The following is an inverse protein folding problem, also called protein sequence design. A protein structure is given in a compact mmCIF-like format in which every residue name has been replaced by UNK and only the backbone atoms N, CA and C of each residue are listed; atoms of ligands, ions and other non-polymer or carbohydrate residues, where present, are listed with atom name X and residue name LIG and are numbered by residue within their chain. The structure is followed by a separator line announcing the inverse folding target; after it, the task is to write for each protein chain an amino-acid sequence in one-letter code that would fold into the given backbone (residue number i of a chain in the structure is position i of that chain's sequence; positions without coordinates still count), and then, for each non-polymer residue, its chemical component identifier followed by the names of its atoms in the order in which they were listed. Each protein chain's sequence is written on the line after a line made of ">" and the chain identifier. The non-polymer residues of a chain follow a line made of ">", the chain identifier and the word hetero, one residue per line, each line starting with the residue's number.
data_IF_134561653768
#
_entry.id   IF_134561653768
#
_cell.length_a   1.000
_cell.length_b   1.000
_cell.length_c   1.000
_cell.angle_alpha   90.00
_cell.angle_beta   90.00
_cell.angle_gamma   90.00
#
_symmetry.space_group_name_H-M   'P 1'
#
loop_
_entity.id
_entity.type
_entity.pdbx_description
1 polymer ?
#
# COMPACT_ATOMS: atom_id res chain seq x y z
N UNK A 1 -67.11 41.72 -37.08
CA UNK A 1 -67.39 41.25 -35.85
C UNK A 1 -65.94 40.26 -36.08
N UNK A 2 -64.92 40.50 -35.02
CA UNK A 2 -63.38 38.99 -35.90
C UNK A 2 -63.82 38.73 -34.01
N UNK A 3 -64.09 37.23 -34.59
CA UNK A 3 -63.76 36.35 -33.62
C UNK A 3 -62.02 35.95 -33.32
N UNK A 4 -61.48 36.06 -32.59
CA UNK A 4 -60.42 36.01 -32.15
C UNK A 4 -60.17 34.80 -31.28
N UNK A 5 -59.43 33.52 -32.53
CA UNK A 5 -59.06 32.44 -31.66
C UNK A 5 -57.90 32.42 -31.05
N UNK A 6 -58.14 32.31 -30.09
CA UNK A 6 -56.65 32.05 -28.83
C UNK A 6 -56.59 30.90 -28.63
N UNK A 7 -55.17 30.89 -29.89
CA UNK A 7 -54.68 29.08 -30.05
C UNK A 7 -53.74 28.98 -28.43
N UNK A 8 -54.41 28.47 -27.23
CA UNK A 8 -53.66 28.02 -26.17
C UNK A 8 -52.57 26.92 -26.36
N UNK A 9 -51.44 27.65 -26.93
CA UNK A 9 -50.34 26.91 -27.09
C UNK A 9 -50.18 26.38 -25.93
N UNK A 10 -50.12 24.88 -25.13
CA UNK A 10 -49.64 24.25 -23.91
C UNK A 10 -47.97 24.07 -24.46
N UNK A 11 -47.38 24.72 -24.03
CA UNK A 11 -45.90 23.63 -24.26
C UNK A 11 -45.60 22.90 -22.96
N UNK A 12 -45.62 21.67 -23.09
CA UNK A 12 -45.36 20.96 -22.31
C UNK A 12 -43.80 20.48 -22.01
N UNK A 13 -43.30 21.56 -21.25
CA UNK A 13 -41.89 21.40 -21.02
C UNK A 13 -41.73 19.76 -20.19
N UNK A 14 -41.54 19.00 -20.94
CA UNK A 14 -41.11 18.01 -20.56
C UNK A 14 -39.54 17.76 -19.99
N UNK A 15 -39.67 18.04 -18.45
CA UNK A 15 -38.30 17.86 -18.15
C UNK A 15 -37.47 16.58 -17.94
N UNK A 16 -36.64 16.73 -19.25
CA UNK A 16 -35.82 15.61 -18.59
C UNK A 16 -34.92 15.62 -17.53
N UNK A 17 -35.54 15.00 -16.44
CA UNK A 17 -34.39 14.59 -15.14
C UNK A 17 -33.36 13.96 -15.63
N UNK A 18 -32.29 14.52 -16.07
CA UNK A 18 -31.27 13.72 -16.74
C UNK A 18 -30.43 12.98 -14.98
N UNK A 19 -31.03 12.07 -14.34
CA UNK A 19 -30.27 11.08 -13.67
C UNK A 19 -28.57 11.24 -13.79
N UNK A 20 -27.87 11.84 -13.43
CA UNK A 20 -26.49 11.78 -13.39
C UNK A 20 -26.63 10.57 -12.16
N UNK A 21 -26.05 9.25 -12.91
CA UNK A 21 -25.92 8.41 -12.21
C UNK A 21 -24.22 8.80 -11.38
N UNK A 22 -24.37 8.93 -10.04
CA UNK A 22 -22.99 9.45 -9.81
C UNK A 22 -22.71 8.07 -9.08
N UNK A 23 -21.50 7.37 -10.36
CA UNK A 23 -20.80 6.09 -10.18
C UNK A 23 -20.26 6.37 -9.19
N UNK A 24 -19.92 5.97 -8.02
CA UNK A 24 -19.46 6.27 -6.93
C UNK A 24 -18.18 5.40 -6.72
N UNK A 25 -17.49 5.83 -7.47
CA UNK A 25 -15.65 5.26 -7.85
C UNK A 25 -15.01 5.00 -6.08
N UNK A 26 -15.61 3.44 -5.25
CA UNK A 26 -14.81 3.17 -4.18
C UNK A 26 -13.04 3.09 -4.68
N UNK A 27 -12.93 4.18 -3.87
CA UNK A 27 -11.55 4.75 -3.66
C UNK A 27 -10.72 3.59 -3.04
N UNK A 28 -10.50 2.49 -3.82
CA UNK A 28 -9.48 1.60 -2.90
C UNK A 28 -8.68 2.41 -1.86
N UNK A 29 -8.81 2.29 -0.67
CA UNK A 29 -8.30 2.98 0.34
C UNK A 29 -6.42 2.78 0.46
N UNK A 30 -5.83 4.06 -0.21
CA UNK A 30 -4.61 3.43 -0.35
C UNK A 30 -3.80 3.99 1.17
N UNK A 31 -2.53 3.02 1.38
CA UNK A 31 -2.37 3.47 2.55
C UNK A 31 -1.44 4.58 2.50
N UNK A 32 -1.66 5.16 3.49
CA UNK A 32 -1.14 6.76 4.27
C UNK A 32 0.94 6.37 3.62
N UNK A 33 0.91 7.01 3.31
CA UNK A 33 2.38 7.72 3.61
C UNK A 33 3.04 8.08 4.98
N UNK A 34 4.40 7.78 5.37
CA UNK A 34 4.09 8.22 6.79
C UNK A 34 5.90 8.70 6.42
N UNK A 35 6.39 9.61 7.47
CA UNK A 35 7.99 10.37 7.58
C UNK A 35 8.47 10.71 9.13
N UNK A 36 9.91 10.03 8.92
CA UNK A 36 10.44 10.40 10.03
C UNK A 36 11.59 10.28 10.03
N UNK A 37 12.12 11.39 10.04
CA UNK A 37 13.32 11.97 9.82
C UNK A 37 13.64 11.87 8.08
N UNK A 38 14.80 11.40 8.00
CA UNK A 38 14.91 10.96 6.94
C UNK A 38 14.20 9.95 5.80
N UNK A 39 13.41 9.47 6.58
CA UNK A 39 12.86 8.02 5.97
C UNK A 39 11.36 8.01 5.67
N UNK A 40 11.05 7.79 4.52
CA UNK A 40 9.58 7.47 4.34
C UNK A 40 9.14 6.59 3.68
N UNK A 41 7.93 5.70 3.97
CA UNK A 41 7.29 4.42 4.44
C UNK A 41 5.75 4.43 4.10
N UNK A 42 6.00 3.77 3.54
CA UNK A 42 4.39 2.91 3.05
C UNK A 42 4.02 1.33 3.44
N UNK A 43 2.96 1.05 4.55
CA UNK A 43 2.78 -0.22 4.67
C UNK A 43 1.33 -0.74 3.74
N UNK A 44 0.95 -1.48 3.34
CA UNK A 44 -0.42 -2.27 3.19
C UNK A 44 -0.06 -3.60 2.59
N UNK A 45 -1.14 -3.64 1.36
CA UNK A 45 -1.11 -4.72 0.62
C UNK A 45 -1.96 -5.96 1.01
N UNK A 46 -2.87 -5.48 1.88
CA UNK A 46 -3.85 -7.00 2.31
C UNK A 46 -5.03 -6.84 1.43
N UNK A 47 -5.48 -6.32 0.68
CA UNK A 47 -5.90 -6.45 -0.33
C UNK A 47 -5.39 -7.30 -1.95
N UNK A 48 -5.78 -7.40 -2.90
CA UNK A 48 -5.22 -7.42 -4.09
C UNK A 48 -5.07 -6.27 -4.82
N UNK A 49 -6.25 -5.14 -3.77
CA UNK A 49 -6.56 -4.17 -4.80
C UNK A 49 -5.60 -3.13 -4.38
N UNK A 50 -5.33 -3.15 -3.20
CA UNK A 50 -4.24 -2.10 -2.55
C UNK A 50 -2.62 -2.56 -2.76
N UNK A 51 -2.22 -4.05 -2.65
CA UNK A 51 -0.88 -4.62 -3.46
C UNK A 51 -0.87 -4.14 -4.75
N UNK A 52 -2.03 -4.24 -5.67
CA UNK A 52 -1.70 -3.72 -6.95
C UNK A 52 -1.14 -1.98 -7.34
N UNK A 53 -2.16 -1.38 -5.77
CA UNK A 53 -1.57 -0.07 -6.46
C UNK A 53 -1.00 0.76 -5.69
N UNK A 54 -0.02 -0.45 -4.53
CA UNK A 54 1.18 -0.24 -4.22
C UNK A 54 2.47 -0.08 -4.85
N UNK A 55 1.94 -1.53 -5.80
CA UNK A 55 3.48 -2.12 -6.67
C UNK A 55 3.25 -0.81 -7.89
N UNK A 56 2.49 -0.34 -8.08
CA UNK A 56 2.25 0.91 -9.22
C UNK A 56 3.61 2.02 -8.99
N UNK A 57 3.36 2.40 -7.69
CA UNK A 57 4.66 3.39 -6.59
C UNK A 57 5.61 3.04 -6.75
N UNK A 58 5.63 1.61 -6.33
CA UNK A 58 6.96 1.27 -6.18
C UNK A 58 8.13 1.66 -6.56
N UNK A 59 8.64 2.16 -7.96
CA UNK A 59 9.43 2.64 -7.82
C UNK A 59 9.76 4.09 -7.33
N UNK A 60 9.10 4.50 -6.77
CA UNK A 60 9.04 5.74 -5.76
C UNK A 60 10.00 5.85 -4.86
N UNK A 61 10.27 4.14 -4.03
CA UNK A 61 11.02 3.65 -3.05
C UNK A 61 12.08 2.74 -3.30
N UNK A 62 13.11 3.21 -2.97
CA UNK A 62 14.25 2.37 -3.19
C UNK A 62 14.66 0.89 -2.52
N UNK A 63 13.45 0.64 -1.44
CA UNK A 63 13.65 -0.57 -0.86
C UNK A 63 12.47 -1.31 -0.85
N UNK A 64 11.75 -2.30 -1.29
CA UNK A 64 11.05 -2.96 -1.12
C UNK A 64 11.01 -4.41 0.07
N UNK A 65 9.91 -3.99 0.93
CA UNK A 65 9.98 -5.36 1.56
C UNK A 65 8.89 -6.33 1.85
N UNK A 66 8.75 -7.62 1.68
CA UNK A 66 7.64 -8.70 1.47
C UNK A 66 7.73 -9.39 2.54
N UNK A 67 6.85 -9.95 3.20
CA UNK A 67 6.45 -10.32 4.30
C UNK A 67 6.00 -11.66 3.97
N UNK A 68 6.22 -13.15 4.50
CA UNK A 68 5.39 -13.98 4.43
C UNK A 68 5.92 -15.12 4.63
N UNK A 69 5.34 -15.91 5.13
CA UNK A 69 5.47 -17.85 5.83
C UNK A 69 5.41 -19.15 4.51
N UNK A 70 6.95 -19.94 4.70
CA UNK A 70 6.83 -20.63 3.85
C UNK A 70 5.33 -21.60 4.11
N UNK A 71 4.74 -21.87 3.27
CA UNK A 71 3.76 -22.96 3.53
C UNK A 71 3.43 -23.86 1.87
N UNK A 72 3.45 -25.01 2.04
CA UNK A 72 3.27 -25.67 0.45
C UNK A 72 1.42 -25.92 0.18
N UNK A 73 0.89 -25.59 -0.83
CA UNK A 73 1.79 -24.96 -1.91
C UNK A 73 2.22 -24.07 -2.35
N UNK A 74 2.29 -23.02 -1.57
CA UNK A 74 2.27 -21.51 -1.67
C UNK A 74 2.48 -20.92 -0.64
N UNK A 75 3.47 -19.87 -0.66
CA UNK A 75 3.93 -18.88 0.87
C UNK A 75 2.49 -18.19 1.15
N UNK A 76 2.45 -17.59 2.04
CA UNK A 76 1.38 -17.24 2.60
C UNK A 76 1.47 -15.91 3.21
N UNK A 77 1.06 -14.70 2.70
CA UNK A 77 1.86 -13.17 3.13
C UNK A 77 1.31 -13.24 4.77
N UNK A 78 2.47 -12.39 5.25
CA UNK A 78 2.32 -11.53 6.45
C UNK A 78 1.20 -10.43 6.65
N UNK A 79 0.78 -10.05 7.91
CA UNK A 79 1.03 -8.41 8.00
C UNK A 79 1.12 -8.52 9.55
N UNK A 80 1.05 -7.16 10.06
CA UNK A 80 1.38 -7.24 11.48
C UNK A 80 2.15 -7.38 12.05
N UNK A 81 3.50 -7.22 11.13
CA UNK A 81 4.50 -8.04 11.86
C UNK A 81 5.61 -6.99 12.45
N UNK A 82 6.39 -6.84 12.91
CA UNK A 82 7.10 -5.60 13.45
C UNK A 82 8.50 -5.61 13.45
N UNK A 83 8.78 -4.48 12.06
CA UNK A 83 9.99 -4.86 11.61
C UNK A 83 10.91 -3.28 11.93
N UNK A 84 11.97 -3.37 12.23
CA UNK A 84 13.27 -2.30 12.77
C UNK A 84 14.07 -2.35 11.34
N UNK A 85 14.27 -1.06 11.11
CA UNK A 85 15.36 -1.01 10.13
C UNK A 85 16.83 0.24 11.13
N UNK A 86 18.15 -0.60 11.23
CA UNK A 86 18.93 -0.12 11.51
C UNK A 86 20.32 0.51 10.37
N UNK A 87 20.80 1.43 10.75
CA UNK A 87 21.61 1.76 10.08
C UNK A 87 23.27 1.18 9.99
N UNK A 88 24.28 1.70 9.64
CA UNK A 88 26.05 1.09 9.24
C UNK A 88 26.48 1.22 11.15
N UNK A 89 25.57 2.14 12.20
CA UNK A 89 26.53 2.70 13.45
C UNK A 89 25.47 1.97 14.27
N UNK A 90 24.29 1.27 14.11
CA UNK A 90 23.62 0.32 14.51
C UNK A 90 22.25 1.24 14.93
N UNK A 91 22.07 2.43 14.96
CA UNK A 91 21.06 3.26 14.96
C UNK A 91 19.45 3.24 14.37
N UNK A 92 18.46 2.51 15.19
CA UNK A 92 17.32 2.18 14.59
C UNK A 92 17.03 3.69 13.57
N UNK A 93 16.82 3.63 12.35
CA UNK A 93 16.56 4.50 12.04
C UNK A 93 14.80 4.36 11.79
N UNK A 94 13.91 2.85 11.55
CA UNK A 94 12.89 3.15 11.50
C UNK A 94 12.73 1.79 12.49
N UNK A 95 11.43 1.88 13.13
CA UNK A 95 10.88 0.63 14.02
C UNK A 95 9.44 0.64 13.75
N UNK A 96 8.55 0.02 12.91
CA UNK A 96 6.99 -0.03 13.02
C UNK A 96 6.78 -1.24 12.78
N UNK A 97 5.24 -1.58 12.99
CA UNK A 97 4.25 -2.44 12.71
C UNK A 97 4.00 -2.81 11.84
N UNK A 98 3.77 -3.63 10.41
CA UNK A 98 3.50 -3.56 9.68
C UNK A 98 2.06 -3.39 9.43
N UNK A 99 1.30 -2.77 8.51
CA UNK A 99 -0.17 -3.12 8.29
C UNK A 99 -0.71 -3.91 6.92
N UNK A 100 0.40 -4.69 6.47
CA UNK A 100 0.19 -5.76 5.32
C UNK A 100 1.48 -5.71 5.28
N UNK A 101 1.38 -7.02 4.24
CA UNK A 101 2.66 -7.69 3.84
C UNK A 101 4.02 -7.01 2.85
N UNK A 102 3.20 -5.71 2.74
CA UNK A 102 4.31 -5.24 1.69
C UNK A 102 4.53 -3.74 2.31
N UNK A 103 5.92 -3.58 2.49
CA UNK A 103 6.53 -2.34 3.79
C UNK A 103 7.46 -1.79 2.60
N UNK A 104 7.26 -0.26 1.92
CA UNK A 104 7.88 0.60 0.55
C UNK A 104 8.63 1.06 1.90
N UNK A 105 9.89 1.64 1.58
CA UNK A 105 10.60 2.61 2.21
C UNK A 105 11.32 3.65 1.49
N UNK A 106 11.41 4.34 1.37
CA UNK A 106 12.66 5.92 0.74
C UNK A 106 13.76 5.75 1.78
N UNK A 107 14.80 5.12 1.65
CA UNK A 107 15.98 5.78 2.46
C UNK A 107 16.95 6.36 2.20
N UNK A 108 17.87 7.16 2.71
CA UNK A 108 19.04 8.01 2.18
C UNK A 108 20.32 6.76 1.56
N UNK A 109 20.91 7.28 0.55
CA UNK A 109 21.95 5.81 0.26
C UNK A 109 23.36 4.79 1.10
N UNK A 110 22.78 4.15 1.58
CA UNK A 110 23.85 3.65 2.60
C UNK A 110 23.51 2.46 2.91
N UNK A 111 24.46 1.67 4.16
CA UNK A 111 24.23 0.26 4.74
C UNK A 111 22.92 0.13 5.99
N UNK A 112 21.86 -0.99 5.83
CA UNK A 112 21.22 -0.63 6.79
C UNK A 112 20.94 -2.31 7.35
N UNK A 113 20.34 -2.80 8.42
CA UNK A 113 19.77 -3.52 8.26
C UNK A 113 18.29 -4.05 8.54
N UNK A 114 17.80 -4.85 8.28
CA UNK A 114 16.13 -4.83 8.76
C UNK A 114 16.26 -6.35 9.65
N UNK A 115 15.58 -6.05 10.87
CA UNK A 115 15.26 -7.32 11.98
C UNK A 115 13.62 -7.54 11.70
N UNK A 116 13.34 -8.48 11.88
CA UNK A 116 11.93 -8.62 11.96
C UNK A 116 11.70 -10.25 13.01
N UNK A 117 10.95 -10.10 13.68
CA UNK A 117 10.32 -11.05 14.42
C UNK A 117 8.96 -12.01 14.42
N UNK A 118 8.61 -12.76 14.11
CA UNK A 118 7.56 -13.46 13.71
C UNK A 118 7.70 -15.00 14.61
N UNK A 119 6.41 -15.27 15.85
CA UNK A 119 6.16 -16.55 16.39
C UNK A 119 7.55 -17.14 17.17
N UNK A 120 8.35 -15.91 17.58
CA UNK A 120 10.11 -16.29 17.95
C UNK A 120 11.14 -16.70 17.38
N UNK A 121 10.61 -16.59 15.45
CA UNK A 121 11.71 -16.60 14.72
C UNK A 121 12.17 -15.37 14.23
N UNK A 122 13.39 -15.58 14.31
CA UNK A 122 13.74 -13.62 14.10
C UNK A 122 14.89 -13.96 12.82
N UNK A 123 14.53 -12.64 11.81
CA UNK A 123 14.95 -12.94 10.55
C UNK A 123 15.97 -11.65 10.76
N UNK A 124 17.25 -11.43 10.28
CA UNK A 124 18.25 -10.06 9.80
C UNK A 124 18.34 -10.21 8.33
N UNK A 125 18.75 -9.35 8.05
CA UNK A 125 18.92 -9.08 6.66
C UNK A 125 19.77 -7.90 6.38
N UNK A 126 21.08 -7.95 6.13
CA UNK A 126 21.99 -6.33 5.79
C UNK A 126 21.72 -6.33 3.88
N UNK A 127 21.34 -5.18 3.92
CA UNK A 127 21.42 -4.10 2.72
C UNK A 127 22.02 -3.02 2.13
N UNK A 128 22.19 -2.57 0.96
CA UNK A 128 23.01 -1.01 0.77
C UNK A 128 21.40 -0.78 -0.23
N UNK A 129 20.54 0.55 0.60
CA UNK A 129 20.01 1.14 -0.26
C UNK A 129 20.92 2.33 -1.23
N UNK A 130 20.57 2.33 -2.29
CA UNK A 130 20.90 3.04 -3.71
C UNK A 130 20.20 4.60 -3.56
N UNK A 131 20.74 5.80 -4.23
CA UNK A 131 20.15 6.79 -4.54
C UNK A 131 19.16 6.46 -5.51
N UNK A 132 19.56 5.35 -7.13
CA UNK A 132 18.68 5.09 -7.71
C UNK A 132 18.47 3.83 -7.94
N UNK A 133 17.05 3.80 -8.33
CA UNK A 133 16.35 1.95 -8.31
C UNK A 133 15.92 1.72 -7.37
N UNK A 134 15.32 0.57 -7.28
CA UNK A 134 14.96 -0.03 -6.10
C UNK A 134 14.78 -1.66 -5.98
N UNK A 135 15.36 -2.04 -4.82
CA UNK A 135 15.55 -3.27 -4.60
C UNK A 135 14.34 -4.34 -3.94
N UNK A 136 14.12 -5.47 -4.22
CA UNK A 136 13.34 -6.11 -3.05
C UNK A 136 13.95 -7.25 -2.08
N UNK A 137 13.38 -6.89 -1.15
CA UNK A 137 14.19 -8.09 -0.19
C UNK A 137 12.34 -8.82 0.93
N UNK A 138 12.64 -9.79 0.21
CA UNK A 138 11.79 -10.90 0.81
C UNK A 138 12.44 -11.53 2.32
N UNK A 139 11.10 -11.60 2.96
CA UNK A 139 11.31 -11.68 4.77
C UNK A 139 9.89 -13.35 4.76
N UNK A 140 11.27 -14.29 5.02
CA UNK A 140 10.37 -15.32 4.50
C UNK A 140 10.54 -16.53 5.74
N UNK A 141 9.63 -16.80 6.63
CA UNK A 141 9.75 -17.35 7.94
C UNK A 141 9.24 -19.16 7.88
N UNK A 142 9.75 -19.86 8.29
CA UNK A 142 9.40 -21.32 8.42
C UNK A 142 8.00 -21.17 8.51
N UNK A 143 7.41 -22.33 7.65
CA UNK A 143 6.28 -22.87 8.42
C UNK A 143 5.92 -22.91 9.46
N UNK A 144 6.16 -23.24 10.13
CA UNK A 144 5.97 -23.39 12.11
C UNK A 144 5.70 -21.53 12.69
N UNK A 145 6.20 -20.69 11.71
CA UNK A 145 6.20 -19.57 12.11
C UNK A 145 4.88 -18.94 12.25
N UNK A 146 4.10 -19.80 11.10
CA UNK A 146 2.68 -19.45 11.03
C UNK A 146 1.30 -19.93 11.31
N UNK A 147 1.67 -20.89 12.11
CA UNK A 147 0.88 -21.74 13.41
C UNK A 147 0.40 -20.85 14.32
N UNK A 148 -0.01 -19.85 14.28
CA UNK A 148 -0.45 -19.54 15.29
C UNK A 148 -2.14 -18.64 15.18
#
# INVERSE_FOLDING_TARGET
>A
MNTMNFALAVVLASALSASTATWAQSKVPFPKEHHKGAVTWISGGVSKDEANAMRKIASRYNVRLVMAVARKPSAAFLGAVPVKVSDAKGRTVLAVKTDGPLLFLKLPPGRYTVSAKVAGHALNKSFRAKERGSMQIALIWPEAAGEH
#
